data_IF_270073058157
#
_entry.id   IF_270073058157
#
_cell.length_a   1.000
_cell.length_b   1.000
_cell.length_c   1.000
_cell.angle_alpha   90.00
_cell.angle_beta   90.00
_cell.angle_gamma   90.00
#
_symmetry.space_group_name_H-M   'P 1'
#
loop_
_entity.id
_entity.type
_entity.pdbx_description
1 polymer ?
#
# COMPACT_ATOMS: atom_id res chain seq x y z
N UNK A 1 12.75 2.37 2.72
CA UNK A 1 13.17 2.79 1.58
C UNK A 1 11.98 3.10 0.64
N UNK A 2 11.95 3.76 -0.50
CA UNK A 2 10.78 3.73 -1.27
C UNK A 2 11.34 4.01 -2.49
N UNK A 3 11.04 3.00 -3.60
CA UNK A 3 10.82 3.09 -5.27
C UNK A 3 10.23 3.46 -6.20
N UNK A 4 10.20 4.56 -7.27
CA UNK A 4 9.20 4.66 -8.11
C UNK A 4 9.20 4.04 -9.36
N UNK A 5 8.37 3.87 -9.85
CA UNK A 5 8.55 3.34 -11.14
C UNK A 5 8.01 3.99 -12.14
N UNK A 6 7.35 4.55 -13.36
CA UNK A 6 6.54 5.16 -14.48
C UNK A 6 6.55 3.92 -15.71
N UNK A 7 5.78 3.49 -15.87
CA UNK A 7 5.55 2.39 -17.01
C UNK A 7 4.51 2.72 -17.84
N UNK A 8 4.69 2.98 -19.43
CA UNK A 8 3.12 2.98 -20.52
C UNK A 8 2.22 1.50 -20.14
N UNK A 9 1.43 2.15 -19.91
CA UNK A 9 0.15 1.18 -19.72
C UNK A 9 -0.86 1.31 -21.23
N UNK A 10 -1.17 0.85 -22.11
CA UNK A 10 -1.82 1.71 -23.15
C UNK A 10 -1.83 3.02 -23.10
N UNK A 11 -0.56 3.46 -23.48
CA UNK A 11 -0.31 4.65 -24.03
C UNK A 11 -0.39 5.97 -22.76
N UNK A 12 -0.72 5.19 -21.74
CA UNK A 12 -1.24 5.86 -20.48
C UNK A 12 0.28 6.01 -19.41
N UNK A 13 0.74 6.88 -19.13
CA UNK A 13 1.43 6.82 -17.70
C UNK A 13 0.98 6.29 -16.73
N UNK A 14 1.69 4.91 -15.69
CA UNK A 14 1.19 4.75 -14.50
C UNK A 14 2.16 4.58 -13.64
N UNK A 15 1.89 5.25 -12.62
CA UNK A 15 3.16 5.44 -11.63
C UNK A 15 3.15 4.64 -10.25
N UNK A 16 3.70 3.93 -10.14
CA UNK A 16 3.90 2.72 -8.58
C UNK A 16 5.11 3.17 -7.86
N UNK A 17 4.52 3.16 -6.52
CA UNK A 17 5.51 3.06 -5.42
C UNK A 17 5.51 1.92 -4.70
N UNK A 18 6.41 1.53 -4.31
CA UNK A 18 7.03 0.27 -3.66
C UNK A 18 7.46 0.85 -2.21
N UNK A 19 7.05 0.61 -1.24
CA UNK A 19 7.07 0.62 0.29
C UNK A 19 7.92 -0.15 0.94
N UNK A 20 8.82 0.23 1.11
CA UNK A 20 9.47 -0.86 2.65
C UNK A 20 9.72 0.53 3.79
N UNK A 21 8.82 0.71 4.80
CA UNK A 21 9.25 1.50 5.83
C UNK A 21 9.93 0.89 6.69
N UNK A 22 10.44 1.85 7.81
CA UNK A 22 11.15 0.92 8.76
C UNK A 22 10.87 0.00 9.75
N UNK A 23 11.64 -1.03 9.67
CA UNK A 23 10.93 -2.27 10.43
C UNK A 23 11.36 -2.01 11.98
N UNK A 24 12.30 -1.34 12.34
CA UNK A 24 12.77 -1.04 14.20
C UNK A 24 12.29 -0.12 14.65
N UNK A 25 12.17 1.07 13.66
CA UNK A 25 11.50 2.31 14.49
C UNK A 25 10.28 2.50 15.04
N UNK A 26 9.43 3.54 15.52
CA UNK A 26 8.05 3.78 16.05
C UNK A 26 6.78 3.90 14.64
N UNK A 27 5.75 4.18 15.36
CA UNK A 27 5.19 4.35 14.20
C UNK A 27 4.70 5.95 14.22
N UNK A 28 5.35 6.83 14.24
CA UNK A 28 5.87 7.98 14.46
C UNK A 28 6.71 8.44 13.10
N UNK A 29 8.09 7.07 13.49
CA UNK A 29 8.86 7.60 12.07
C UNK A 29 8.55 7.03 11.20
N UNK A 30 7.23 5.60 10.63
CA UNK A 30 6.61 5.22 9.92
C UNK A 30 5.94 6.46 8.98
N UNK A 31 5.19 7.45 10.03
CA UNK A 31 4.15 8.40 9.23
C UNK A 31 4.94 9.14 8.72
N UNK A 32 6.11 9.24 9.36
CA UNK A 32 6.80 10.68 9.03
C UNK A 32 7.50 10.13 7.03
N UNK A 33 8.25 8.85 7.27
CA UNK A 33 8.11 8.22 6.17
C UNK A 33 7.16 8.30 4.95
N UNK A 34 5.97 7.53 5.57
CA UNK A 34 5.07 7.39 4.74
C UNK A 34 4.75 8.72 3.64
N UNK A 35 4.59 10.11 4.77
CA UNK A 35 3.99 11.18 4.28
C UNK A 35 5.06 12.04 3.37
N UNK A 36 6.31 11.69 3.23
CA UNK A 36 7.18 11.91 2.29
C UNK A 36 6.38 11.36 0.92
N UNK A 37 6.57 10.42 1.00
CA UNK A 37 6.15 9.51 -0.24
C UNK A 37 4.98 9.61 -0.46
N UNK A 38 3.98 10.40 0.01
CA UNK A 38 2.50 11.47 -0.26
C UNK A 38 2.87 12.76 -0.98
N UNK A 39 3.69 13.50 -0.14
CA UNK A 39 4.00 14.55 -0.70
C UNK A 39 4.88 14.95 -1.93
N UNK A 40 5.59 13.15 -2.26
CA UNK A 40 5.89 13.28 -3.61
C UNK A 40 4.74 12.72 -4.85
N UNK A 41 3.95 11.48 -4.03
CA UNK A 41 3.14 11.10 -5.14
C UNK A 41 1.85 12.49 -5.41
N UNK A 42 1.61 13.26 -4.61
CA UNK A 42 0.17 14.38 -4.86
C UNK A 42 0.93 15.30 -5.86
N UNK A 43 2.66 15.39 -6.51
CA UNK A 43 2.66 16.39 -7.52
C UNK A 43 2.86 16.04 -8.25
N UNK A 44 1.85 14.31 -9.09
CA UNK A 44 1.30 14.10 -10.12
C UNK A 44 0.09 14.76 -9.97
N UNK A 45 -0.27 15.29 -11.40
CA UNK A 45 -1.79 15.40 -12.21
C UNK A 45 -3.07 14.13 -11.42
N UNK A 46 -3.78 14.86 -10.64
CA UNK A 46 -4.58 14.18 -10.26
C UNK A 46 -5.36 13.05 -11.38
N UNK A 47 -5.55 13.04 -12.61
CA UNK A 47 -5.64 12.33 -13.59
C UNK A 47 -4.53 11.17 -14.45
N UNK A 48 -3.15 11.05 -13.06
CA UNK A 48 -2.25 10.41 -13.38
C UNK A 48 -2.60 9.08 -12.50
N UNK A 49 -3.07 7.70 -13.05
CA UNK A 49 -2.87 6.80 -12.25
C UNK A 49 -1.94 6.52 -11.16
N UNK A 50 -2.30 6.26 -10.06
CA UNK A 50 -0.89 5.99 -9.01
C UNK A 50 -1.33 4.34 -8.26
N UNK A 51 -0.27 3.90 -7.69
CA UNK A 51 -0.29 2.57 -6.77
C UNK A 51 0.70 3.09 -5.75
N UNK A 52 0.24 2.65 -4.68
CA UNK A 52 0.81 3.04 -3.52
C UNK A 52 1.01 1.51 -2.78
N UNK A 53 2.35 0.78 -3.15
CA UNK A 53 2.03 -0.45 -2.35
C UNK A 53 3.33 -1.31 -1.44
N UNK A 54 3.28 -1.50 -0.84
CA UNK A 54 4.33 -2.77 -0.25
C UNK A 54 4.26 -3.31 1.10
N UNK A 55 5.82 -3.01 2.46
CA UNK A 55 5.58 -3.45 3.68
C UNK A 55 5.55 -2.03 4.09
N UNK A 56 4.64 -1.70 4.65
CA UNK A 56 4.27 -0.45 5.91
C UNK A 56 4.82 -0.44 7.16
N UNK A 57 5.13 -2.17 7.53
CA UNK A 57 5.60 -2.12 8.69
C UNK A 57 4.55 -1.49 9.68
N UNK A 58 3.28 -0.73 9.43
CA UNK A 58 2.34 -0.46 9.99
C UNK A 58 1.27 -0.52 9.51
N UNK A 59 -0.10 -0.48 10.60
CA UNK A 59 -1.25 -0.63 10.33
C UNK A 59 -1.60 0.09 10.09
N UNK A 60 -2.12 0.55 8.79
CA UNK A 60 -2.50 2.47 8.45
C UNK A 60 -3.88 2.63 8.66
N UNK A 61 -4.39 2.08 9.60
CA UNK A 61 -6.35 2.43 9.31
C UNK A 61 -6.39 2.16 10.91
N UNK A 62 -4.89 1.73 11.82
CA UNK A 62 -5.26 2.13 12.90
C UNK A 62 -4.20 3.16 14.13
N UNK A 63 -3.90 3.92 12.83
CA UNK A 63 -2.52 4.85 13.15
C UNK A 63 -2.97 6.14 12.37
N UNK A 64 -2.82 7.76 12.62
CA UNK A 64 -2.59 8.88 12.36
C UNK A 64 -2.02 8.77 10.56
N UNK A 65 -1.55 7.86 10.21
CA UNK A 65 -1.43 7.21 8.44
C UNK A 65 -2.81 7.20 7.66
N UNK A 66 -4.10 6.56 8.37
CA UNK A 66 -5.35 6.41 7.59
C UNK A 66 -5.70 7.89 6.79
N UNK A 67 -5.47 8.96 7.92
CA UNK A 67 -5.86 10.36 7.75
C UNK A 67 -4.93 10.90 6.26
N UNK A 68 -3.92 10.75 6.48
CA UNK A 68 -2.66 11.43 5.54
C UNK A 68 -3.25 10.37 4.06
N UNK A 69 -3.18 9.24 4.10
CA UNK A 69 -3.51 8.34 3.07
C UNK A 69 -4.79 8.89 2.22
N UNK A 70 -5.90 9.06 3.15
CA UNK A 70 -6.75 9.48 2.51
C UNK A 70 -6.95 11.24 2.16
N UNK A 71 -6.61 12.11 2.39
CA UNK A 71 -6.05 13.35 1.92
C UNK A 71 -4.79 13.74 0.62
N UNK A 72 -4.15 12.33 0.65
CA UNK A 72 -3.69 12.40 -0.49
C UNK A 72 -4.56 11.47 -1.62
N UNK A 73 -5.78 11.12 -1.59
CA UNK A 73 -7.05 10.50 -2.28
C UNK A 73 -6.59 9.33 -2.95
N UNK A 74 -5.68 8.60 -1.95
CA UNK A 74 -5.54 7.24 -2.47
C UNK A 74 -6.55 6.48 -1.30
N UNK A 75 -7.09 5.46 -2.29
CA UNK A 75 -7.69 4.39 -1.76
C UNK A 75 -7.68 2.82 -1.72
N UNK A 76 -8.03 2.00 -0.45
CA UNK A 76 -7.17 1.23 -0.56
C UNK A 76 -7.76 0.05 -1.80
N UNK A 77 -7.33 -0.95 -2.31
CA UNK A 77 -7.51 -1.28 -3.07
C UNK A 77 -8.21 -2.54 -2.48
N UNK A 78 -8.37 -3.10 -1.22
CA UNK A 78 -9.04 -3.92 -0.55
C UNK A 78 -10.97 -3.61 -0.64
N UNK A 79 -11.67 -4.00 -0.61
CA UNK A 79 -13.16 -3.83 -0.68
C UNK A 79 -13.50 -3.96 0.97
N UNK A 80 -12.38 -5.21 1.65
CA UNK A 80 -12.57 -4.97 3.45
C UNK A 80 -11.58 -5.06 3.68
N UNK A 81 -10.81 -4.40 4.95
CA UNK A 81 -9.80 -4.39 5.28
C UNK A 81 -8.60 -6.03 5.14
N UNK A 82 -7.71 -6.40 4.95
CA UNK A 82 -7.36 -7.73 5.43
C UNK A 82 -7.13 -7.30 7.14
N UNK A 83 -7.51 -8.39 7.86
CA UNK A 83 -6.88 -8.49 9.26
C UNK A 83 -5.58 -8.78 9.80
N UNK A 84 -4.89 -9.59 8.82
CA UNK A 84 -3.32 -9.40 8.61
C UNK A 84 -2.66 -9.86 7.35
N UNK A 85 -1.58 -9.37 7.35
CA UNK A 85 -0.83 -9.59 6.08
C UNK A 85 0.34 -10.57 6.25
N UNK A 86 0.91 -10.91 7.82
CA UNK A 86 1.76 -11.72 8.32
C UNK A 86 1.25 -12.87 9.11
N UNK A 87 1.90 -13.93 8.80
CA UNK A 87 1.17 -14.85 9.61
C UNK A 87 1.25 -14.65 11.29
N UNK A 88 0.48 -15.22 12.20
CA UNK A 88 0.64 -15.46 13.81
C UNK A 88 1.64 -16.35 13.72
N UNK A 89 1.74 -16.69 15.49
CA UNK A 89 2.54 -17.57 16.22
C UNK A 89 1.48 -17.98 17.29
N UNK A 90 2.04 -18.76 18.06
CA UNK A 90 1.13 -19.28 19.04
C UNK A 90 0.95 -17.76 20.36
N UNK A 91 1.83 -17.03 20.21
CA UNK A 91 1.47 -15.75 21.21
C UNK A 91 1.26 -14.20 20.14
N UNK A 92 1.53 -14.38 19.04
CA UNK A 92 0.69 -13.02 18.14
C UNK A 92 0.34 -13.63 16.70
N UNK A 93 -1.19 -13.20 16.80
CA UNK A 93 -2.48 -13.05 16.32
C UNK A 93 -1.76 -12.53 14.56
N UNK A 94 -0.40 -11.89 14.18
CA UNK A 94 -0.04 -11.39 12.98
C UNK A 94 -0.51 -10.18 13.11
N UNK A 95 -0.22 -9.37 12.06
CA UNK A 95 -0.27 -7.88 11.48
C UNK A 95 -0.63 -7.85 10.31
N UNK A 96 -1.40 -6.57 10.19
CA UNK A 96 -2.25 -6.28 8.78
C UNK A 96 -1.11 -4.78 8.66
N UNK A 97 0.41 -5.13 7.91
CA UNK A 97 1.28 -4.18 7.31
C UNK A 97 1.80 -4.02 5.91
N UNK A 98 0.97 -5.37 5.59
CA UNK A 98 1.44 -4.94 3.78
C UNK A 98 -0.52 -4.27 3.15
N UNK A 99 0.02 -3.30 2.39
CA UNK A 99 -0.93 -2.75 2.05
C UNK A 99 -0.48 -2.86 0.44
N UNK A 100 -2.13 -2.35 -0.55
CA UNK A 100 -2.03 -1.56 -1.51
C UNK A 100 -3.12 -0.29 -1.83
N UNK A 101 -2.85 0.42 -2.07
CA UNK A 101 -3.64 1.58 -2.70
C UNK A 101 -3.54 1.79 -4.04
N UNK A 102 -4.53 2.80 -4.11
CA UNK A 102 -4.86 3.52 -6.05
C UNK A 102 -5.43 5.15 -5.54
N UNK A 103 -4.76 5.82 -6.76
CA UNK A 103 -5.34 6.67 -7.03
C UNK A 103 -5.55 7.31 -7.99
N UNK A 104 -6.68 8.25 -8.65
CA UNK A 104 -7.00 8.98 -10.01
C UNK A 104 -7.45 7.90 -10.68
N UNK A 105 -7.34 8.20 -12.07
CA UNK A 105 -8.50 7.12 -13.17
C UNK A 105 -7.96 5.80 -12.96
N UNK A 106 -8.41 4.84 -11.80
CA UNK A 106 -7.94 3.36 -11.47
C UNK A 106 -8.64 2.70 -11.10
N UNK A 107 -9.68 1.65 -11.16
CA UNK A 107 -10.66 0.65 -10.57
C UNK A 107 -9.77 -0.47 -10.21
N UNK A 108 -10.11 -1.04 -9.11
CA UNK A 108 -8.67 -2.03 -8.80
C UNK A 108 -10.47 -3.16 -8.61
N UNK A 109 -10.23 -4.72 -9.17
CA UNK A 109 -11.01 -5.85 -7.72
C UNK A 109 -9.83 -6.88 -8.02
N UNK A 110 -10.69 -7.81 -7.28
CA UNK A 110 -10.03 -9.32 -6.79
C UNK A 110 -8.86 -8.88 -6.39
N UNK A 111 -8.88 -7.79 -5.25
CA UNK A 111 -7.83 -7.35 -4.26
C UNK A 111 -7.60 -9.20 -3.61
N UNK A 112 -6.82 -9.54 -3.18
CA UNK A 112 -6.56 -10.80 -2.18
C UNK A 112 -5.37 -11.08 -1.15
N UNK A 113 -5.67 -11.71 -0.07
CA UNK A 113 -4.33 -11.96 0.70
C UNK A 113 -3.96 -13.36 0.63
N UNK A 114 -2.80 -13.82 -0.24
CA UNK A 114 -2.89 -15.21 -0.27
C UNK A 114 -2.08 -16.64 0.84
N UNK A 115 -2.92 -16.33 2.20
CA UNK A 115 -2.75 -16.92 3.27
C UNK A 115 -2.34 -18.35 3.48
N UNK A 116 -2.95 -18.79 2.30
CA UNK A 116 -2.37 -20.28 1.98
C UNK A 116 -0.50 -20.38 1.47
N UNK A 117 0.13 -19.33 1.39
CA UNK A 117 1.38 -19.13 0.74
C UNK A 117 2.12 -18.80 2.03
N UNK A 118 2.99 -19.74 2.54
CA UNK A 118 3.59 -19.89 3.74
C UNK A 118 5.48 -20.22 2.97
N UNK A 119 5.46 -18.83 2.34
CA UNK A 119 6.88 -19.55 1.76
C UNK A 119 7.92 -18.15 2.85
N UNK A 120 7.32 -17.43 3.02
CA UNK A 120 7.44 -15.89 4.08
C UNK A 120 6.58 -15.90 4.98
N UNK A 121 7.98 -15.14 5.70
CA UNK A 121 6.93 -13.77 6.99
C UNK A 121 5.87 -13.25 6.61
N UNK A 122 5.71 -12.76 5.69
CA UNK A 122 4.79 -12.54 4.86
C UNK A 122 3.76 -12.92 4.19
N UNK A 123 2.45 -13.01 4.01
CA UNK A 123 1.76 -13.61 2.49
C UNK A 123 1.46 -12.65 1.54
N UNK A 124 1.78 -12.88 0.88
CA UNK A 124 1.26 -12.87 -0.71
C UNK A 124 0.04 -11.69 -0.64
N UNK A 125 0.33 -10.34 -1.36
CA UNK A 125 -1.07 -9.97 -2.07
C UNK A 125 -0.68 -9.92 -3.31
N UNK A 126 -2.57 -9.59 -3.73
CA UNK A 126 -2.38 -9.43 -5.20
C UNK A 126 -3.84 -8.68 -5.35
N UNK A 127 -3.97 -8.25 -6.34
CA UNK A 127 -4.71 -7.37 -7.08
C UNK A 127 -5.01 -6.94 -8.49
N UNK A 128 -6.20 -7.01 -8.91
CA UNK A 128 -6.52 -6.86 -10.68
C UNK A 128 -6.76 -4.87 -10.68
N UNK A 129 -6.07 -4.39 -11.45
CA UNK A 129 -5.88 -3.29 -12.06
C UNK A 129 -5.90 -2.53 -12.78
N UNK A 130 -7.00 -1.90 -13.59
CA UNK A 130 -7.85 -1.31 -14.48
C UNK A 130 -7.70 0.02 -14.70
N UNK A 131 -7.20 0.75 -15.81
CA UNK A 131 -7.07 2.25 -16.07
C UNK A 131 -8.00 2.40 -16.58
N UNK A 132 -9.22 3.39 -16.17
CA UNK A 132 -10.53 3.77 -16.79
C UNK A 132 -10.43 5.42 -17.75
#
# INVERSE_FOLDING_TARGET
MALVTEASVAGRTLVSYNLHLESRGDDRLRCSQLNECLDDAIRYNPTTPLILAGDFNLDVFRTAAAHAVTQARFHSAFSSQPSRTTPGSLFDRGRAIDWIFTRGPVRSDSAHVHSSVLASDHYPLSVGVYLI
#
